data_IF_916945041348
#
_entry.id   IF_916945041348
#
_cell.length_a   1.000
_cell.length_b   1.000
_cell.length_c   1.000
_cell.angle_alpha   90.00
_cell.angle_beta   90.00
_cell.angle_gamma   90.00
#
_symmetry.space_group_name_H-M   'P 1'
#
loop_
_entity.id
_entity.type
_entity.pdbx_description
1 polymer ?
#
# COMPACT_ATOMS: atom_id res chain seq x y z
N UNK A 1 -4.56 1.84 -3.27
CA UNK A 1 -4.24 0.98 -3.09
C UNK A 1 -5.45 -0.35 -3.09
N UNK A 2 -5.44 -1.29 -4.51
CA UNK A 2 -6.23 -2.01 -4.28
C UNK A 2 -6.47 -2.99 -3.17
N UNK A 3 -7.26 -2.85 -1.88
CA UNK A 3 -6.76 -3.89 -0.90
C UNK A 3 -7.72 -5.06 -1.61
N UNK A 4 -6.54 -6.45 -1.03
CA UNK A 4 -6.84 -8.11 -1.07
C UNK A 4 -8.50 -7.46 -0.36
N UNK A 5 -9.61 -8.22 -0.82
CA UNK A 5 -11.01 -8.27 -0.60
C UNK A 5 -11.30 -7.75 0.77
N UNK A 6 -11.25 -6.95 1.79
CA UNK A 6 -12.24 -6.26 2.52
C UNK A 6 -13.24 -6.14 2.38
N UNK A 7 -14.53 -7.16 2.75
CA UNK A 7 -15.89 -7.14 2.74
C UNK A 7 -16.79 -5.68 2.94
N UNK A 8 -15.33 -5.02 4.02
CA UNK A 8 -16.22 -3.46 4.56
C UNK A 8 -15.96 -2.40 3.07
N UNK A 9 -14.76 -2.69 2.40
CA UNK A 9 -14.98 -1.63 1.33
C UNK A 9 -15.35 -2.10 0.30
N UNK A 10 -16.80 -2.26 0.04
CA UNK A 10 -17.36 -2.08 -1.06
C UNK A 10 -17.96 -0.82 -2.44
N UNK A 11 -16.54 -0.68 -2.70
CA UNK A 11 -16.23 -0.06 -3.73
C UNK A 11 -15.92 -0.45 -5.09
N UNK A 12 -17.55 -0.59 -5.77
CA UNK A 12 -17.54 -0.91 -6.91
C UNK A 12 -16.40 -0.94 -8.14
N UNK A 13 -15.49 -1.16 -7.57
CA UNK A 13 -14.16 -1.06 -8.71
C UNK A 13 -13.56 -2.22 -8.97
N UNK A 14 -12.55 -2.30 -10.11
CA UNK A 14 -12.11 -3.49 -10.76
C UNK A 14 -10.79 -3.56 -10.29
N UNK A 15 -10.80 -5.01 -9.71
CA UNK A 15 -9.37 -4.91 -8.82
C UNK A 15 -8.77 -5.79 -10.05
N UNK A 16 -7.19 -4.92 -9.75
CA UNK A 16 -6.06 -4.87 -10.50
C UNK A 16 -4.78 -6.00 -9.68
N UNK A 17 -4.81 -7.32 -9.76
CA UNK A 17 -4.06 -7.62 -9.25
C UNK A 17 -2.60 -8.10 -9.58
N UNK A 18 -1.38 -8.22 -8.52
CA UNK A 18 -0.13 -8.62 -8.50
C UNK A 18 -0.25 -10.22 -9.15
N UNK A 19 0.56 -10.67 -9.59
CA UNK A 19 0.56 -11.78 -10.20
C UNK A 19 0.80 -13.17 -8.89
N UNK A 20 1.47 -11.99 -8.02
CA UNK A 20 1.93 -12.71 -6.42
C UNK A 20 0.42 -13.58 -5.54
N UNK A 21 -0.16 -12.76 -6.15
CA UNK A 21 -2.45 -13.00 -5.52
C UNK A 21 -2.85 -13.77 -6.39
N UNK A 22 -2.69 -14.09 -7.84
CA UNK A 22 -3.23 -15.35 -8.46
C UNK A 22 -2.58 -16.68 -8.43
N UNK A 23 -0.85 -16.80 -8.48
CA UNK A 23 -0.42 -17.91 -8.60
C UNK A 23 0.28 -17.94 -7.26
N UNK A 24 0.24 -19.20 -6.66
CA UNK A 24 0.91 -20.23 -5.18
C UNK A 24 2.37 -20.05 -5.37
N UNK A 25 3.18 -19.81 -4.34
CA UNK A 25 4.04 -19.31 -4.10
C UNK A 25 5.14 -19.86 -4.16
N UNK A 26 4.85 -21.36 -4.96
CA UNK A 26 6.15 -22.41 -5.33
C UNK A 26 6.08 -22.17 -6.90
N UNK A 27 5.22 -21.48 -7.62
CA UNK A 27 4.93 -22.13 -9.52
C UNK A 27 6.07 -20.70 -9.90
N UNK A 28 6.79 -21.17 -11.05
CA UNK A 28 8.01 -20.73 -11.51
C UNK A 28 7.67 -19.35 -11.97
N UNK A 29 6.42 -18.82 -12.78
CA UNK A 29 5.92 -17.73 -12.80
C UNK A 29 6.12 -16.68 -11.88
N UNK A 30 5.43 -17.16 -10.81
CA UNK A 30 6.13 -16.22 -9.88
C UNK A 30 7.35 -15.54 -9.25
N UNK A 31 8.44 -16.90 -9.43
CA UNK A 31 9.64 -16.03 -9.47
C UNK A 31 10.12 -15.39 -10.61
N UNK A 32 9.83 -15.31 -11.79
CA UNK A 32 9.95 -14.65 -12.79
C UNK A 32 9.26 -13.20 -12.63
N UNK A 33 8.26 -13.26 -12.36
CA UNK A 33 7.29 -11.89 -12.37
C UNK A 33 7.49 -11.03 -10.73
N UNK A 34 8.47 -11.59 -9.86
CA UNK A 34 8.81 -10.97 -9.14
C UNK A 34 10.00 -10.06 -9.16
N UNK A 35 10.37 -10.55 -10.37
CA UNK A 35 11.24 -9.67 -10.61
C UNK A 35 10.81 -8.54 -11.94
N UNK A 36 9.59 -8.14 -12.07
CA UNK A 36 9.13 -7.44 -12.86
C UNK A 36 7.87 -6.83 -11.57
N UNK A 37 8.27 -5.93 -11.67
CA UNK A 37 7.47 -4.80 -10.78
C UNK A 37 6.44 -4.13 -12.14
N UNK A 38 5.07 -4.83 -11.73
CA UNK A 38 4.23 -4.53 -12.63
C UNK A 38 2.66 -5.12 -12.07
N UNK A 39 1.60 -4.71 -12.77
CA UNK A 39 0.12 -4.70 -12.40
C UNK A 39 -0.58 -5.23 -13.34
N UNK A 40 -1.40 -6.32 -13.06
CA UNK A 40 -2.26 -6.59 -14.04
C UNK A 40 -3.90 -6.13 -14.04
N UNK A 41 -4.29 -5.65 -15.31
CA UNK A 41 -5.91 -5.26 -15.49
C UNK A 41 -6.44 -6.76 -15.49
N UNK A 42 -8.13 -6.54 -15.23
CA UNK A 42 -8.84 -7.81 -15.53
C UNK A 42 -8.63 -7.86 -16.55
N UNK A 43 -8.29 -7.46 -17.85
CA UNK A 43 -8.29 -7.85 -19.34
C UNK A 43 -7.00 -8.57 -19.72
N UNK A 44 -5.86 -8.78 -18.78
CA UNK A 44 -5.08 -9.40 -18.71
C UNK A 44 -3.84 -8.49 -19.48
N UNK A 45 -4.00 -7.27 -18.99
CA UNK A 45 -2.85 -5.89 -19.73
C UNK A 45 -1.92 -5.75 -18.69
N UNK A 46 -1.16 -5.22 -19.28
CA UNK A 46 0.14 -5.15 -17.92
C UNK A 46 0.07 -3.61 -17.79
N UNK A 47 0.54 -3.21 -16.27
CA UNK A 47 0.99 -1.73 -16.63
C UNK A 47 2.32 -2.18 -15.21
N UNK A 48 3.21 -0.84 -16.07
CA UNK A 48 4.13 -0.88 -15.63
C UNK A 48 4.26 0.19 -15.15
N UNK A 49 5.29 -0.20 -14.01
CA UNK A 49 5.95 1.03 -13.29
C UNK A 49 6.63 2.45 -14.07
N UNK A 50 5.82 3.84 -13.83
CA UNK A 50 5.92 4.59 -15.00
C UNK A 50 7.26 5.36 -13.40
N UNK A 51 6.89 6.04 -12.45
CA UNK A 51 7.79 6.67 -11.58
C UNK A 51 7.25 6.67 -10.07
N UNK A 52 8.88 7.04 -9.58
CA UNK A 52 8.36 6.76 -8.23
C UNK A 52 8.77 8.46 -7.81
N UNK A 53 7.55 9.41 -7.18
CA UNK A 53 7.37 10.42 -6.42
C UNK A 53 8.17 10.22 -5.07
N UNK A 54 8.02 12.01 -4.97
CA UNK A 54 9.20 12.59 -3.65
C UNK A 54 8.45 11.78 -2.75
N UNK A 55 7.54 11.58 -2.51
CA UNK A 55 6.70 11.35 -1.11
C UNK A 55 6.42 10.02 -1.08
N UNK A 56 7.39 8.66 -2.04
CA UNK A 56 7.22 7.48 -1.83
C UNK A 56 6.16 6.55 -2.20
N UNK A 57 5.66 6.58 -3.04
CA UNK A 57 4.57 6.19 -3.85
C UNK A 57 5.64 5.85 -5.34
N UNK A 58 5.46 4.48 -5.38
CA UNK A 58 5.28 3.85 -7.27
C UNK A 58 4.12 4.15 -7.80
N UNK A 59 4.21 4.39 -9.15
CA UNK A 59 2.68 5.27 -10.27
C UNK A 59 2.88 4.02 -11.11
N UNK A 60 1.93 3.38 -11.52
CA UNK A 60 1.94 2.39 -12.72
C UNK A 60 1.05 2.80 -13.34
N UNK A 61 0.98 2.49 -14.46
CA UNK A 61 0.27 3.72 -15.60
C UNK A 61 -0.04 2.39 -16.80
N UNK A 62 -1.61 2.23 -17.54
CA UNK A 62 -2.16 1.82 -18.64
C UNK A 62 -1.73 2.49 -19.80
N UNK A 63 -1.62 1.36 -21.13
CA UNK A 63 -1.58 2.14 -22.31
C UNK A 63 -3.17 2.50 -22.80
N UNK A 64 -3.10 4.15 -22.82
CA UNK A 64 -4.95 4.71 -23.33
C UNK A 64 -4.80 4.47 -24.65
N UNK A 65 -4.34 3.38 -25.50
CA UNK A 65 -4.53 3.17 -26.72
C UNK A 65 -5.03 1.93 -26.66
N UNK A 66 -4.87 1.28 -25.73
CA UNK A 66 -5.31 -0.20 -25.19
C UNK A 66 -7.22 0.22 -24.81
N UNK A 67 -6.66 1.23 -23.56
CA UNK A 67 -7.92 1.42 -23.13
C UNK A 67 -9.38 1.56 -23.61
N UNK A 68 -9.15 2.34 -24.67
CA UNK A 68 -9.97 3.20 -25.68
C UNK A 68 -10.71 2.20 -26.32
N UNK A 69 -10.31 1.16 -26.15
CA UNK A 69 -11.63 -0.61 -26.74
C UNK A 69 -11.73 -1.39 -25.92
N UNK A 70 -11.43 -0.77 -24.90
CA UNK A 70 -11.59 -2.09 -23.56
C UNK A 70 -13.04 -1.88 -23.06
N UNK A 71 -13.74 -2.90 -23.09
CA UNK A 71 -15.35 -3.39 -23.10
C UNK A 71 -15.59 -2.77 -21.15
N UNK A 72 -14.83 -2.74 -20.35
CA UNK A 72 -14.76 -2.53 -19.03
C UNK A 72 -14.27 -1.15 -18.36
N UNK A 73 -13.95 0.28 -19.96
CA UNK A 73 -13.23 1.03 -19.52
C UNK A 73 -14.30 2.05 -18.61
N UNK A 74 -15.38 2.16 -18.46
CA UNK A 74 -16.90 2.34 -17.81
C UNK A 74 -16.55 2.30 -16.91
N UNK A 75 -16.16 0.56 -16.04
CA UNK A 75 -16.03 0.72 -14.56
C UNK A 75 -14.41 0.51 -14.05
N UNK A 76 -13.25 0.80 -15.63
CA UNK A 76 -12.18 0.80 -14.85
C UNK A 76 -11.50 2.23 -14.70
N UNK A 77 -11.92 3.17 -15.48
CA UNK A 77 -11.78 4.72 -15.42
C UNK A 77 -12.85 5.58 -15.72
N UNK A 78 -12.99 6.57 -15.27
CA UNK A 78 -13.16 7.92 -16.09
C UNK A 78 -12.35 9.07 -16.05
N UNK A 79 -10.93 8.67 -16.61
CA UNK A 79 -10.09 9.26 -16.90
C UNK A 79 -10.67 9.95 -18.24
N UNK A 80 -10.56 11.76 -18.56
CA UNK A 80 -10.50 12.14 -20.27
C UNK A 80 -9.42 11.19 -21.09
N UNK A 81 -8.12 11.26 -20.49
CA UNK A 81 -7.31 10.25 -20.94
C UNK A 81 -7.64 9.00 -21.44
N UNK A 82 -8.29 8.28 -20.95
CA UNK A 82 -8.52 6.74 -21.06
C UNK A 82 -7.21 5.82 -20.61
N UNK A 83 -6.57 6.47 -19.45
CA UNK A 83 -5.41 5.79 -18.81
C UNK A 83 -5.52 6.06 -17.30
N UNK A 84 -5.34 4.31 -16.65
CA UNK A 84 -5.63 4.21 -15.58
C UNK A 84 -4.43 3.99 -14.79
N UNK A 85 -4.39 4.91 -13.17
CA UNK A 85 -2.84 5.01 -12.69
C UNK A 85 -3.37 4.67 -11.64
N UNK A 86 -2.29 3.80 -11.30
CA UNK A 86 -2.52 2.78 -9.66
C UNK A 86 -1.33 3.55 -9.02
N UNK A 87 -1.70 3.45 -7.89
CA UNK A 87 -0.52 3.96 -7.07
C UNK A 87 0.01 2.82 -5.61
N UNK A 88 0.97 2.84 -5.68
CA UNK A 88 1.73 2.13 -4.24
C UNK A 88 3.09 2.84 -3.68
N UNK A 89 2.83 2.75 -1.99
CA UNK A 89 3.88 3.10 -1.40
C UNK A 89 4.67 1.97 -1.44
N UNK A 90 5.97 2.08 -1.54
CA UNK A 90 7.26 1.71 -1.53
C UNK A 90 7.15 0.62 -0.49
N UNK A 91 6.85 1.14 0.55
CA UNK A 91 7.07 0.18 1.91
C UNK A 91 5.19 -0.58 2.14
N UNK A 92 4.96 -0.63 1.20
CA UNK A 92 3.67 -1.55 1.33
C UNK A 92 3.49 -2.67 1.81
N UNK A 93 4.62 -3.53 1.55
CA UNK A 93 4.65 -4.64 1.33
C UNK A 93 4.88 -5.10 3.12
N UNK A 94 5.79 -4.58 3.37
CA UNK A 94 6.24 -4.58 5.10
C UNK A 94 5.07 -4.03 6.06
N UNK A 95 4.13 -3.28 5.43
CA UNK A 95 2.97 -2.75 6.06
C UNK A 95 1.97 -3.43 6.45
N UNK A 96 1.32 -4.59 5.22
CA UNK A 96 0.63 -5.72 4.90
C UNK A 96 0.97 -7.26 5.91
N UNK A 97 2.36 -6.69 6.12
CA UNK A 97 3.17 -7.94 6.41
C UNK A 97 2.97 -7.52 8.45
N UNK A 98 2.96 -6.46 8.80
CA UNK A 98 2.89 -5.68 10.21
C UNK A 98 1.24 -6.15 10.37
N UNK A 99 0.46 -5.93 9.21
CA UNK A 99 -1.17 -5.90 9.40
C UNK A 99 -1.32 -7.60 9.80
N UNK A 100 -0.89 -8.39 9.02
CA UNK A 100 -1.26 -9.51 9.40
C UNK A 100 -0.77 -10.66 10.81
N UNK A 101 0.88 -10.10 11.20
CA UNK A 101 1.37 -9.89 11.66
C UNK A 101 0.38 -9.69 13.71
N UNK A 102 -0.59 -8.51 13.27
CA UNK A 102 -1.29 -7.75 14.12
C UNK A 102 -2.61 -8.59 14.63
N UNK A 103 -2.91 -9.30 13.58
CA UNK A 103 -4.42 -9.83 13.33
C UNK A 103 -3.84 -11.76 14.28
N UNK A 104 -3.16 -11.84 14.13
CA UNK A 104 -2.37 -13.46 14.56
C UNK A 104 -3.09 -13.28 16.40
N UNK A 105 -3.72 -14.62 16.35
CA UNK A 105 -4.20 -14.32 17.93
C UNK A 105 -2.80 -14.58 19.37
N UNK A 106 -2.92 -13.38 19.95
CA UNK A 106 -2.31 -13.33 20.94
C UNK A 106 -1.66 -12.36 20.76
N UNK A 107 -1.29 -11.71 19.59
CA UNK A 107 -0.33 -10.46 19.64
C UNK A 107 -1.23 -9.03 19.85
N UNK A 108 -2.13 -9.07 19.91
CA UNK A 108 -3.52 -7.90 20.40
C UNK A 108 -2.84 -8.04 21.78
N UNK A 109 -2.86 -8.68 22.28
CA UNK A 109 -2.54 -8.99 24.18
C UNK A 109 -1.62 -8.95 24.38
N UNK A 110 -0.09 -9.37 23.61
CA UNK A 110 1.07 -8.52 23.98
C UNK A 110 1.25 -7.23 23.40
N UNK A 111 0.97 -6.39 22.58
CA UNK A 111 0.66 -5.16 22.23
C UNK A 111 0.16 -3.95 23.09
N UNK A 112 -0.60 -5.10 24.18
CA UNK A 112 -1.37 -3.97 25.36
C UNK A 112 -0.28 -4.18 26.20
N UNK A 113 0.19 -5.34 26.36
CA UNK A 113 1.21 -5.29 27.24
C UNK A 113 2.22 -4.29 27.22
N UNK A 114 2.97 -4.44 25.77
CA UNK A 114 4.12 -3.18 25.45
C UNK A 114 3.50 -1.87 25.89
N UNK A 115 2.67 -1.67 25.82
CA UNK A 115 2.41 0.41 26.49
C UNK A 115 2.28 0.18 27.58
N UNK A 116 2.79 -1.06 28.41
CA UNK A 116 2.26 -0.44 29.87
C UNK A 116 3.61 -0.42 30.79
N UNK A 117 5.63 -0.70 29.69
CA UNK A 117 6.61 -0.45 29.85
C UNK A 117 7.01 1.20 29.97
N UNK A 118 6.50 1.10 28.07
CA UNK A 118 6.85 1.82 27.16
C UNK A 118 6.69 3.35 27.51
N UNK A 119 5.05 3.21 28.00
CA UNK A 119 4.45 5.04 27.97
C UNK A 119 5.02 5.38 29.40
N UNK A 120 5.59 4.63 30.39
CA UNK A 120 5.80 4.95 32.00
C UNK A 120 7.09 5.26 31.72
N UNK A 121 8.11 5.21 31.03
CA UNK A 121 9.69 5.76 30.60
C UNK A 121 9.25 6.89 29.67
N UNK A 122 8.30 6.90 28.74
CA UNK A 122 8.41 8.44 28.50
C UNK A 122 7.66 9.51 29.16
N UNK A 123 6.81 8.62 30.36
CA UNK A 123 6.13 9.57 31.18
C UNK A 123 6.97 10.54 32.31
N UNK A 124 8.14 9.57 32.67
CA UNK A 124 9.26 9.84 33.60
C UNK A 124 9.98 11.12 32.47
N UNK A 125 10.12 10.43 31.58
CA UNK A 125 11.23 11.40 30.57
C UNK A 125 10.93 12.67 30.54
N UNK A 126 9.26 12.73 30.09
CA UNK A 126 8.42 13.52 29.61
C UNK A 126 8.71 14.70 30.87
N UNK A 127 8.40 14.26 32.41
CA UNK A 127 8.57 15.23 33.38
C UNK A 127 10.21 14.96 34.06
N UNK A 128 10.69 14.70 33.76
CA UNK A 128 12.39 15.13 34.27
C UNK A 128 13.33 15.43 33.74
N UNK A 129 13.10 14.70 32.44
CA UNK A 129 13.70 15.71 31.12
C UNK A 129 13.29 16.95 30.28
N UNK A 130 12.24 17.51 30.75
CA UNK A 130 11.70 18.51 30.14
C UNK A 130 11.35 18.08 29.12
N UNK A 131 10.92 16.95 28.27
CA UNK A 131 10.64 17.10 26.78
C UNK A 131 8.81 17.02 26.95
N UNK A 132 8.10 17.36 27.43
CA UNK A 132 6.70 17.83 27.14
C UNK A 132 6.63 19.35 26.00
N UNK A 133 7.58 19.77 25.82
CA UNK A 133 7.75 20.95 25.08
C UNK A 133 8.85 21.04 23.87
N UNK A 134 8.62 20.88 22.78
CA UNK A 134 10.00 21.21 21.67
C UNK A 134 10.21 22.14 21.87
N UNK A 135 11.78 22.56 22.37
CA UNK A 135 12.46 23.80 22.73
C UNK A 135 12.84 24.27 21.43
N UNK A 136 12.38 23.80 20.52
CA UNK A 136 12.49 24.53 18.65
C UNK A 136 12.16 25.78 19.29
N UNK A 137 12.29 27.00 19.28
CA UNK A 137 11.58 28.10 18.85
C UNK A 137 11.95 28.31 17.35
N UNK A 138 10.58 28.25 16.46
CA UNK A 138 10.75 28.04 14.89
C UNK A 138 10.93 29.91 15.03
N UNK A 139 12.18 30.09 14.20
CA UNK A 139 12.53 30.53 13.63
C UNK A 139 12.06 31.59 12.90
N UNK A 140 11.39 32.83 12.81
CA UNK A 140 10.89 33.53 11.76
C UNK A 140 11.20 33.40 10.29
N UNK A 141 10.32 32.79 9.34
CA UNK A 141 10.49 32.76 8.22
C UNK A 141 10.99 34.25 7.62
#
# INVERSE_FOLDING_TARGET
MLHKENPIYNRNQVGFYKLDELVPQDYFLRKVYEYYDCYLCPENQVLSCSTTNRDGYREYKSDPKLCATCPLLSVCTESKKHQKDVTRYIWKDYVEVCEDIYHQKGTKELYQKRKETVERLFGTAKEYHNLRYTRKKVSPK
#
